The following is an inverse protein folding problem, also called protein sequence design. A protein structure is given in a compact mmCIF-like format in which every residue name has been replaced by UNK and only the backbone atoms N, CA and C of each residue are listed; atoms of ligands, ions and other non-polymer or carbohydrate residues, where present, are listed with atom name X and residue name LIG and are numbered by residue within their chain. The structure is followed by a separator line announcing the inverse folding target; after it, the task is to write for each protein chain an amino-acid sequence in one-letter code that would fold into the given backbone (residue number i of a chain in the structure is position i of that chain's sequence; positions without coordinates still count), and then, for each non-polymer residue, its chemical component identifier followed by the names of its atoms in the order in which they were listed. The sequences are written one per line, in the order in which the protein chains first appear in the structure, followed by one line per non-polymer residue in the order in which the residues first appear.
data_IF_810708492212
#
_entry.id   IF_810708492212
#
_cell.length_a   1.000
_cell.length_b   1.000
_cell.length_c   1.000
_cell.angle_alpha   90.00
_cell.angle_beta   90.00
_cell.angle_gamma   90.00
#
_symmetry.space_group_name_H-M   'P 1'
#
loop_
_entity.id
_entity.type
_entity.pdbx_description
1 polymer ?
#
# COMPACT_ATOMS: atom_id res chain seq x y z
N UNK A 1 33.60 46.95 -11.30
CA UNK A 1 33.57 45.86 -11.48
C UNK A 1 33.38 45.50 -12.97
N UNK A 2 33.99 44.62 -13.94
CA UNK A 2 34.18 44.14 -15.25
C UNK A 2 33.23 42.93 -15.15
N UNK A 3 32.14 42.76 -16.42
CA UNK A 3 31.54 41.80 -16.66
C UNK A 3 32.08 40.92 -16.92
N UNK A 4 31.75 39.78 -15.65
CA UNK A 4 32.66 38.33 -15.33
C UNK A 4 32.62 37.05 -16.38
N UNK A 5 31.28 37.02 -16.77
CA UNK A 5 30.36 36.68 -18.26
C UNK A 5 29.08 37.12 -18.59
N UNK A 6 28.67 36.73 -19.78
CA UNK A 6 27.33 37.27 -20.84
C UNK A 6 27.04 35.66 -21.23
N UNK A 7 26.18 35.34 -20.85
CA UNK A 7 25.61 34.30 -21.59
C UNK A 7 24.27 34.53 -21.78
N UNK A 8 23.29 33.47 -23.10
CA UNK A 8 22.45 34.05 -23.33
C UNK A 8 21.38 32.68 -22.60
N UNK A 9 20.38 32.98 -21.72
CA UNK A 9 19.79 32.54 -20.69
C UNK A 9 19.01 31.30 -21.73
N UNK A 10 18.41 31.51 -22.76
CA UNK A 10 18.73 29.97 -23.19
C UNK A 10 19.17 29.12 -24.15
N UNK A 11 20.56 28.98 -23.82
CA UNK A 11 21.67 28.74 -24.10
C UNK A 11 21.81 27.41 -22.74
N UNK A 12 21.49 27.86 -21.09
CA UNK A 12 21.66 27.58 -20.28
C UNK A 12 20.34 26.84 -19.73
N UNK A 13 19.14 26.73 -20.31
CA UNK A 13 18.21 26.77 -19.72
C UNK A 13 17.40 25.41 -21.12
N UNK A 14 17.45 26.20 -22.01
CA UNK A 14 16.73 25.17 -23.51
C UNK A 14 17.46 24.69 -24.14
N UNK A 15 18.81 24.87 -24.21
CA UNK A 15 19.49 24.68 -25.46
C UNK A 15 20.64 23.37 -25.26
N UNK A 16 19.98 22.69 -24.00
CA UNK A 16 21.13 21.29 -23.51
C UNK A 16 20.58 20.29 -24.46
N UNK A 17 21.74 19.41 -24.83
CA UNK A 17 21.41 18.15 -25.63
C UNK A 17 20.06 17.36 -25.10
N UNK A 18 19.31 16.78 -26.18
CA UNK A 18 18.59 15.92 -25.78
C UNK A 18 19.09 14.67 -26.01
N UNK A 19 19.23 13.93 -25.31
CA UNK A 19 19.47 12.50 -25.35
C UNK A 19 18.87 11.35 -25.57
N UNK A 20 18.56 10.61 -27.20
CA UNK A 20 17.84 9.41 -27.58
C UNK A 20 18.10 8.09 -27.00
N UNK A 21 17.94 7.22 -26.54
CA UNK A 21 18.21 6.05 -26.18
C UNK A 21 17.93 4.96 -26.73
N UNK A 22 17.88 3.80 -27.39
CA UNK A 22 17.24 2.82 -27.40
C UNK A 22 16.39 2.00 -26.60
N UNK A 23 15.20 2.05 -26.78
CA UNK A 23 14.45 1.12 -25.62
C UNK A 23 14.25 0.47 -26.00
N UNK A 24 14.71 -1.25 -25.14
CA UNK A 24 13.85 -2.20 -25.07
C UNK A 24 12.83 -2.67 -25.70
N UNK A 25 13.04 -3.81 -26.68
CA UNK A 25 11.72 -4.22 -27.25
C UNK A 25 11.09 -5.10 -26.37
N UNK A 26 11.96 -5.91 -25.55
CA UNK A 26 11.24 -6.96 -24.40
C UNK A 26 11.72 -6.80 -23.65
N UNK A 27 11.67 -7.63 -22.85
CA UNK A 27 11.89 -7.42 -21.06
C UNK A 27 13.45 -8.15 -21.03
N UNK A 28 14.08 -7.30 -20.09
CA UNK A 28 15.51 -7.83 -19.53
C UNK A 28 15.20 -9.39 -19.48
N UNK A 29 16.41 -9.92 -19.68
CA UNK A 29 16.72 -11.72 -19.48
C UNK A 29 16.54 -11.68 -17.68
N UNK A 30 16.75 -10.78 -16.88
CA UNK A 30 16.84 -10.81 -15.18
C UNK A 30 15.17 -10.83 -14.90
N UNK A 31 14.41 -10.01 -15.72
CA UNK A 31 13.00 -10.06 -15.53
C UNK A 31 12.27 -11.35 -15.98
N UNK A 32 12.54 -12.01 -16.84
CA UNK A 32 12.36 -13.25 -17.89
C UNK A 32 12.65 -14.50 -16.97
N UNK A 33 13.81 -14.25 -16.94
CA UNK A 33 13.70 -15.30 -15.58
C UNK A 33 13.14 -15.32 -14.34
N UNK A 34 12.81 -14.27 -13.46
CA UNK A 34 12.25 -13.86 -12.24
C UNK A 34 10.44 -14.46 -12.39
N UNK A 35 10.01 -13.69 -13.80
CA UNK A 35 8.79 -14.12 -14.31
C UNK A 35 8.34 -15.90 -14.49
N UNK A 36 9.44 -16.87 -14.41
CA UNK A 36 9.19 -18.41 -14.27
C UNK A 36 8.86 -18.45 -13.47
N UNK A 37 8.80 -17.94 -12.19
CA UNK A 37 8.34 -18.19 -10.98
C UNK A 37 6.87 -18.45 -10.52
N UNK A 38 6.48 -19.20 -10.02
CA UNK A 38 5.02 -19.13 -9.44
C UNK A 38 4.95 -19.78 -8.02
N UNK A 39 3.64 -19.77 -7.82
CA UNK A 39 3.65 -20.42 -6.14
C UNK A 39 3.86 -21.81 -5.99
N UNK A 40 3.57 -22.51 -6.78
CA UNK A 40 3.49 -24.27 -7.14
C UNK A 40 4.89 -24.18 -7.06
N UNK A 41 5.97 -23.38 -6.99
CA UNK A 41 7.99 -23.84 -6.04
C UNK A 41 7.44 -23.96 -4.69
N UNK A 42 6.71 -23.11 -4.43
CA UNK A 42 6.79 -23.30 -2.62
C UNK A 42 6.29 -24.75 -2.07
N UNK A 43 6.97 -25.27 -0.71
CA UNK A 43 6.14 -25.77 -0.62
C UNK A 43 4.82 -26.00 0.09
N UNK A 44 4.33 -27.49 0.01
CA UNK A 44 2.75 -27.30 0.52
C UNK A 44 2.96 -26.52 1.55
N UNK A 45 1.17 -26.08 1.50
CA UNK A 45 1.09 -25.64 2.93
C UNK A 45 -0.36 -26.20 3.26
N UNK A 46 -0.75 -25.84 4.42
CA UNK A 46 -2.12 -26.62 4.86
C UNK A 46 -2.47 -25.17 5.96
N UNK A 47 -4.09 -25.07 6.53
CA UNK A 47 -4.50 -24.68 7.10
C UNK A 47 -3.74 -24.44 8.82
N UNK A 48 -2.35 -25.06 8.95
CA UNK A 48 -1.63 -24.72 10.09
C UNK A 48 -0.91 -23.88 10.06
N UNK A 49 -0.23 -23.84 8.83
CA UNK A 49 1.44 -23.69 8.46
C UNK A 49 1.80 -23.50 7.04
N UNK A 50 2.83 -23.83 6.83
CA UNK A 50 3.73 -24.10 5.49
C UNK A 50 5.48 -24.62 6.44
N UNK A 51 5.84 -25.85 5.84
CA UNK A 51 7.74 -25.83 6.23
C UNK A 51 8.48 -25.02 4.85
N UNK A 52 9.49 -24.40 5.51
CA UNK A 52 9.71 -23.10 5.44
C UNK A 52 11.76 -23.16 5.79
N UNK A 53 12.24 -23.92 4.74
CA UNK A 53 13.91 -24.11 4.91
C UNK A 53 14.06 -25.06 5.65
N UNK A 54 13.14 -26.04 5.81
CA UNK A 54 13.01 -27.28 7.21
C UNK A 54 12.63 -26.82 8.18
N UNK A 55 11.95 -25.70 8.64
CA UNK A 55 11.30 -25.65 10.14
C UNK A 55 9.73 -24.99 9.12
N UNK A 56 9.17 -25.65 10.33
CA UNK A 56 7.38 -25.51 10.12
C UNK A 56 7.75 -24.20 10.96
N UNK A 57 6.78 -23.13 10.25
CA UNK A 57 6.08 -22.26 10.40
C UNK A 57 4.57 -22.05 10.38
N UNK A 58 4.04 -21.62 11.74
CA UNK A 58 2.61 -21.58 11.45
C UNK A 58 2.49 -19.95 10.95
N UNK A 59 1.22 -19.81 10.52
CA UNK A 59 0.60 -18.08 10.04
C UNK A 59 0.67 -17.33 11.38
N UNK A 60 0.81 -17.71 12.59
CA UNK A 60 0.94 -16.82 13.35
C UNK A 60 2.54 -16.62 13.49
N UNK A 61 3.25 -17.18 13.05
CA UNK A 61 4.82 -16.91 13.50
C UNK A 61 5.46 -16.05 12.25
N UNK A 62 4.57 -16.64 10.80
CA UNK A 62 4.97 -15.99 9.74
C UNK A 62 4.46 -14.26 9.81
N UNK A 63 3.15 -13.92 10.61
CA UNK A 63 2.19 -12.52 10.42
C UNK A 63 3.49 -12.01 11.37
N UNK A 64 4.01 -12.38 12.70
CA UNK A 64 4.97 -12.12 13.65
C UNK A 64 6.31 -11.46 12.79
N UNK A 65 6.97 -12.35 12.02
CA UNK A 65 7.91 -12.17 10.73
C UNK A 65 7.43 -10.83 10.46
N UNK A 66 6.60 -10.91 9.50
CA UNK A 66 6.17 -9.44 8.73
C UNK A 66 5.63 -8.18 9.24
N UNK A 67 5.04 -8.21 10.49
CA UNK A 67 4.95 -7.33 11.49
C UNK A 67 6.49 -6.48 12.13
N UNK A 68 7.34 -7.55 12.28
CA UNK A 68 8.94 -7.47 12.40
C UNK A 68 9.23 -6.64 11.33
N UNK A 69 9.04 -6.75 10.25
CA UNK A 69 9.69 -5.95 9.01
C UNK A 69 9.66 -4.71 9.00
N UNK A 70 10.39 -3.92 8.33
CA UNK A 70 10.58 -2.42 8.52
C UNK A 70 9.63 -1.68 7.34
N UNK A 71 9.23 -2.33 6.34
CA UNK A 71 8.86 -2.02 5.28
C UNK A 71 6.85 -2.09 6.08
N UNK A 72 7.26 -2.90 6.61
CA UNK A 72 5.26 -3.42 7.13
C UNK A 72 4.82 -2.27 8.78
N UNK A 73 6.33 -2.68 9.43
CA UNK A 73 6.28 -1.93 10.91
C UNK A 73 6.12 -0.76 11.33
N UNK A 74 5.88 -0.61 12.28
CA UNK A 74 5.32 0.79 13.08
C UNK A 74 6.37 1.76 12.15
N UNK A 75 5.97 2.54 11.55
CA UNK A 75 6.75 4.00 11.31
C UNK A 75 7.05 4.90 12.88
N UNK A 76 6.66 5.04 13.78
CA UNK A 76 6.56 5.71 15.01
C UNK A 76 7.98 5.70 15.75
N UNK A 77 9.03 5.46 15.49
CA UNK A 77 9.97 5.17 15.60
C UNK A 77 10.71 6.99 14.80
N UNK A 78 10.19 7.15 13.47
CA UNK A 78 11.07 8.02 12.76
C UNK A 78 9.97 9.49 13.04
N UNK A 79 8.27 8.96 12.89
CA UNK A 79 7.69 10.58 13.28
C UNK A 79 7.66 11.01 15.00
N UNK A 80 7.70 9.83 15.36
CA UNK A 80 8.29 11.10 16.96
C UNK A 80 9.77 11.70 17.54
N UNK A 81 10.49 11.68 16.39
CA UNK A 81 11.62 12.55 16.27
C UNK A 81 10.85 13.94 15.64
N UNK A 82 10.37 14.16 15.17
CA UNK A 82 9.58 15.40 14.51
C UNK A 82 8.19 15.88 15.15
N UNK A 83 8.24 16.99 15.28
CA UNK A 83 6.79 17.84 15.33
C UNK A 83 6.24 17.88 14.14
N UNK A 84 4.97 16.93 14.23
CA UNK A 84 3.74 17.02 13.30
C UNK A 84 2.51 17.57 13.56
N UNK A 85 2.65 18.34 14.06
CA UNK A 85 1.47 19.39 14.69
C UNK A 85 1.45 20.79 14.64
N UNK A 86 2.78 21.40 13.79
CA UNK A 86 3.16 22.57 13.54
C UNK A 86 1.99 23.06 13.41
N UNK A 87 1.62 24.34 14.54
CA UNK A 87 0.17 25.22 14.70
C UNK A 87 -1.42 24.62 14.82
N UNK A 88 -1.31 23.08 14.82
CA UNK A 88 -1.82 22.35 15.29
C UNK A 88 -3.09 22.68 13.66
N UNK A 89 -2.49 22.24 13.04
CA UNK A 89 -3.04 22.37 11.39
C UNK A 89 -3.27 20.89 11.60
N UNK A 90 -3.10 19.50 12.03
CA UNK A 90 -2.83 18.04 11.40
C UNK A 90 -4.31 17.49 11.97
N UNK A 91 -4.98 16.79 11.33
CA UNK A 91 -6.39 16.44 12.22
C UNK A 91 -5.85 14.70 12.25
N UNK A 92 -5.83 13.97 11.07
CA UNK A 92 -5.04 12.44 11.45
C UNK A 92 -4.03 12.83 11.78
N UNK A 93 -3.28 12.18 12.88
CA UNK A 93 -1.61 12.02 13.50
C UNK A 93 -0.87 10.63 12.56
N UNK A 94 0.53 11.19 12.34
CA UNK A 94 0.80 9.99 11.50
C UNK A 94 0.66 8.40 11.93
N UNK A 95 0.13 7.67 11.57
CA UNK A 95 0.13 6.05 12.17
C UNK A 95 -1.17 6.15 12.58
N UNK A 96 -1.78 6.92 12.30
CA UNK A 96 -3.50 6.80 12.44
C UNK A 96 -4.51 6.42 11.50
N UNK A 97 -3.70 6.56 10.17
CA UNK A 97 -4.30 6.17 9.00
C UNK A 97 -3.46 6.24 8.08
N UNK A 98 -4.16 5.90 6.72
CA UNK A 98 -3.20 5.22 5.36
C UNK A 98 -2.83 7.24 4.55
N UNK A 99 -3.19 8.21 4.57
CA UNK A 99 -3.40 8.80 4.53
C UNK A 99 -3.02 10.44 5.86
N UNK A 100 -2.31 11.52 5.96
CA UNK A 100 -2.21 12.59 6.39
C UNK A 100 -3.61 13.60 6.09
N UNK A 101 -4.17 13.91 6.87
CA UNK A 101 -4.68 14.52 6.87
C UNK A 101 -4.52 16.32 7.73
N UNK A 102 -5.03 17.40 6.74
CA UNK A 102 -4.31 18.52 7.37
C UNK A 102 -5.51 19.67 7.02
N UNK A 103 -5.68 20.42 7.77
CA UNK A 103 -7.01 21.38 7.64
C UNK A 103 -6.29 22.38 6.98
N UNK A 104 -7.69 22.80 5.65
CA UNK A 104 -7.17 24.09 5.00
C UNK A 104 -7.50 24.95 5.84
N UNK A 105 -6.85 26.59 5.53
CA UNK A 105 -6.99 27.80 6.90
C UNK A 105 -7.52 28.55 5.82
N UNK A 106 -8.47 29.96 6.35
CA UNK A 106 -8.72 31.05 5.35
C UNK A 106 -7.49 31.52 5.00
N UNK A 107 -7.40 32.17 4.12
CA UNK A 107 -6.59 32.99 3.70
C UNK A 107 -7.30 34.44 3.90
N UNK A 108 -5.92 35.22 3.78
CA UNK A 108 -7.02 36.55 4.52
C UNK A 108 -7.66 37.10 3.16
N UNK A 109 -9.08 37.73 4.15
CA UNK A 109 -10.34 38.38 2.62
C UNK A 109 -10.90 36.70 1.86
N UNK A 110 -10.75 35.32 2.14
CA UNK A 110 -11.87 34.84 1.62
C UNK A 110 -13.26 34.78 2.33
N UNK A 111 -13.73 34.47 1.73
CA UNK A 111 -15.47 34.28 1.99
C UNK A 111 -15.84 32.90 2.08
N UNK A 112 -14.66 32.13 2.16
CA UNK A 112 -15.27 30.35 2.23
C UNK A 112 -15.07 30.14 3.48
N UNK A 113 -15.81 28.99 3.95
CA UNK A 113 -15.62 28.65 5.58
C UNK A 113 -14.18 27.53 5.79
N UNK A 114 -13.72 27.63 6.05
CA UNK A 114 -12.60 26.84 5.24
C UNK A 114 -12.41 25.75 6.60
N UNK A 115 -12.57 25.88 7.85
CA UNK A 115 -12.56 24.69 9.48
C UNK A 115 -12.90 23.66 8.93
N UNK A 116 -14.14 23.50 7.79
CA UNK A 116 -15.04 22.03 7.51
C UNK A 116 -14.07 21.52 6.33
N UNK A 117 -12.98 22.19 5.36
CA UNK A 117 -12.49 21.44 4.52
C UNK A 117 -10.79 20.94 4.90
N UNK A 118 -10.42 19.73 4.47
CA UNK A 118 -8.97 19.91 4.27
C UNK A 118 -8.19 19.12 2.88
N UNK A 119 -7.21 18.99 2.92
CA UNK A 119 -6.19 17.90 1.86
C UNK A 119 -5.40 16.85 2.80
N UNK A 120 -5.73 16.12 1.58
CA UNK A 120 -4.69 14.44 2.16
C UNK A 120 -3.91 14.72 1.56
N UNK A 121 -3.15 13.61 1.93
CA UNK A 121 -1.74 13.66 1.34
C UNK A 121 -0.85 11.83 1.91
N UNK A 122 -0.96 11.24 0.89
CA UNK A 122 -0.32 10.34 0.77
C UNK A 122 1.90 9.95 -0.16
N UNK A 123 2.30 9.39 0.34
CA UNK A 123 3.54 8.81 -0.45
C UNK A 123 3.71 7.35 -0.71
N UNK A 124 3.81 6.82 -1.51
CA UNK A 124 3.71 5.20 -1.94
C UNK A 124 5.11 4.75 -3.27
N UNK A 125 5.44 3.75 -2.92
CA UNK A 125 6.14 3.34 -3.84
C UNK A 125 6.86 1.57 -3.43
N UNK A 126 6.12 0.58 -3.99
CA UNK A 126 7.00 -0.80 -4.17
C UNK A 126 7.49 -0.88 -5.10
N UNK A 127 9.10 -0.73 -4.43
CA UNK A 127 10.30 -0.90 -5.78
C UNK A 127 10.85 -1.88 -6.15
N UNK A 128 9.93 -3.59 -5.42
CA UNK A 128 9.75 -4.61 -5.88
C UNK A 128 8.86 -4.75 -6.85
N UNK A 129 8.03 -4.66 -7.03
CA UNK A 129 7.25 -4.72 -8.41
C UNK A 129 7.42 -3.86 -9.27
N UNK A 130 8.24 -2.61 -9.30
CA UNK A 130 8.89 -2.20 -10.30
C UNK A 130 10.18 -2.63 -10.63
N UNK A 131 10.72 -3.39 -9.96
CA UNK A 131 11.73 -3.95 -10.16
C UNK A 131 11.17 -5.25 -11.24
N UNK A 132 10.49 -5.87 -10.89
CA UNK A 132 10.07 -7.19 -11.46
C UNK A 132 8.91 -6.84 -13.14
N UNK A 133 8.52 -5.82 -13.23
CA UNK A 133 7.52 -5.22 -13.76
C UNK A 133 7.43 -3.84 -13.67
N UNK A 134 8.33 -3.08 -14.30
CA UNK A 134 8.10 -1.30 -14.18
C UNK A 134 7.38 -0.83 -14.62
N UNK A 135 6.27 -1.32 -15.40
CA UNK A 135 4.84 -1.08 -15.88
C UNK A 135 4.07 -1.07 -14.95
N UNK A 136 3.36 -2.73 -14.84
CA UNK A 136 2.75 -2.77 -13.96
C UNK A 136 2.98 -2.72 -12.70
N UNK A 137 4.41 -2.28 -12.00
CA UNK A 137 4.62 -2.18 -10.43
C UNK A 137 4.23 -0.56 -10.47
N UNK A 138 4.74 0.40 -11.74
CA UNK A 138 4.65 1.64 -11.39
C UNK A 138 2.74 2.35 -11.61
N UNK A 139 1.99 1.25 -12.16
CA UNK A 139 0.74 1.16 -12.15
C UNK A 139 0.33 0.97 -10.46
N UNK A 140 0.89 0.57 -10.46
CA UNK A 140 0.37 0.02 -8.59
C UNK A 140 0.76 0.62 -7.59
N UNK A 141 1.43 1.64 -8.10
CA UNK A 141 2.31 2.85 -7.07
C UNK A 141 1.00 3.73 -6.90
N UNK A 142 0.42 4.17 -8.31
CA UNK A 142 -0.12 5.13 -8.57
C UNK A 142 -1.63 4.57 -7.96
N UNK A 143 -1.96 3.50 -8.18
CA UNK A 143 -3.31 3.08 -7.55
C UNK A 143 -3.45 3.15 -6.11
N UNK A 144 -2.85 2.74 -5.87
CA UNK A 144 -2.75 2.77 -4.03
C UNK A 144 -2.58 3.97 -3.28
N UNK A 145 -1.78 4.92 -3.68
CA UNK A 145 -1.59 6.01 -3.42
C UNK A 145 -2.94 6.87 -3.71
N UNK A 146 -3.40 6.54 -4.67
CA UNK A 146 -5.59 7.06 -4.59
C UNK A 146 -6.36 6.06 -3.72
N UNK A 147 -5.68 4.80 -3.10
CA UNK A 147 -6.77 4.11 -2.79
C UNK A 147 -6.27 4.57 -0.90
N UNK A 148 -5.40 5.21 -0.63
CA UNK A 148 -4.85 5.71 0.43
C UNK A 148 -5.15 7.00 0.67
N UNK A 149 -5.51 7.77 0.02
CA UNK A 149 -6.63 9.30 0.00
C UNK A 149 -7.68 8.53 -0.01
N UNK A 150 -8.46 7.50 -0.46
CA UNK A 150 -10.16 6.99 -0.49
C UNK A 150 -10.19 6.69 0.85
N UNK A 151 -9.14 5.98 1.44
CA UNK A 151 -9.55 5.41 3.16
C UNK A 151 -9.89 6.71 4.09
N UNK A 152 -9.28 7.76 3.48
CA UNK A 152 -9.24 8.81 4.77
C UNK A 152 -10.74 10.00 4.42
N UNK A 153 -11.31 9.31 3.20
CA UNK A 153 -12.31 9.87 2.61
C UNK A 153 -12.17 11.27 1.52
N UNK A 154 -10.67 11.21 1.24
CA UNK A 154 -10.08 12.31 0.12
C UNK A 154 -10.38 11.67 -1.27
N UNK A 155 -10.71 12.79 -2.16
CA UNK A 155 -11.16 12.70 -3.57
C UNK A 155 -9.60 12.78 -4.35
N UNK A 156 -9.37 12.16 -4.90
CA UNK A 156 -7.40 11.92 -5.40
C UNK A 156 -7.64 13.04 -6.67
N UNK A 157 -6.62 14.40 -6.00
CA UNK A 157 -6.76 15.14 -7.05
C UNK A 157 -5.61 15.12 -8.60
N UNK A 158 -4.34 14.76 -7.28
CA UNK A 158 -2.92 15.15 -8.25
C UNK A 158 -1.88 14.65 -7.81
N UNK A 159 -1.20 14.29 -8.59
CA UNK A 159 -0.18 13.41 -8.12
C UNK A 159 1.72 14.48 -8.54
N UNK A 160 2.51 14.28 -7.66
CA UNK A 160 3.74 14.37 -7.93
C UNK A 160 4.83 13.02 -7.91
N UNK A 161 5.95 13.07 -8.76
CA UNK A 161 6.46 12.08 -8.74
C UNK A 161 8.35 12.13 -8.33
N UNK A 162 9.11 11.46 -7.67
CA UNK A 162 10.26 11.23 -7.41
C UNK A 162 11.28 10.52 -7.80
N UNK A 163 11.26 10.41 -9.57
CA UNK A 163 11.90 9.17 -9.98
C UNK A 163 13.06 9.13 -9.50
N UNK A 164 13.29 7.62 -8.70
CA UNK A 164 14.97 7.21 -8.70
C UNK A 164 15.40 5.60 -9.35
N UNK A 165 16.24 6.48 -10.42
CA UNK A 165 16.63 4.79 -10.81
C UNK A 165 18.13 5.08 -11.14
N UNK A 166 18.55 3.96 -11.53
CA UNK A 166 20.12 3.76 -12.54
C UNK A 166 20.58 4.36 -13.50
N UNK A 167 21.37 4.13 -13.65
CA UNK A 167 21.65 4.93 -15.05
C UNK A 167 21.46 4.47 -16.41
N UNK A 168 20.62 5.94 -16.97
CA UNK A 168 20.21 5.78 -18.28
C UNK A 168 20.72 5.70 -19.36
N UNK A 169 21.91 5.39 -19.17
CA UNK A 169 23.01 5.20 -20.45
C UNK A 169 22.88 3.41 -20.86
N UNK A 170 22.52 2.83 -19.44
CA UNK A 170 22.38 1.02 -19.60
C UNK A 170 21.12 0.59 -19.93
N UNK A 171 20.91 -0.26 -21.40
CA UNK A 171 19.60 -0.50 -21.77
C UNK A 171 18.56 -0.61 -20.60
N UNK A 172 18.84 -1.59 -19.35
CA UNK A 172 18.19 -2.07 -18.79
C UNK A 172 18.05 -0.92 -17.35
N UNK A 173 18.70 0.37 -17.26
CA UNK A 173 17.83 1.25 -16.34
C UNK A 173 17.36 1.84 -17.50
N UNK A 174 17.57 2.42 -18.72
CA UNK A 174 16.64 3.21 -19.60
C UNK A 174 15.43 2.37 -19.95
N UNK A 175 15.34 1.33 -20.01
CA UNK A 175 13.95 0.14 -20.05
C UNK A 175 13.13 0.32 -18.72
N UNK A 176 13.87 0.40 -17.66
CA UNK A 176 12.84 0.54 -16.14
C UNK A 176 12.59 1.72 -16.32
N UNK A 177 13.37 2.81 -16.62
CA UNK A 177 12.94 4.57 -16.62
C UNK A 177 11.24 4.45 -17.57
N UNK A 178 11.79 4.31 -18.44
CA UNK A 178 10.83 4.02 -19.66
C UNK A 178 9.39 3.59 -18.96
N UNK A 179 9.60 2.67 -18.56
CA UNK A 179 8.19 1.53 -18.43
C UNK A 179 7.52 1.64 -17.25
N UNK A 180 8.23 2.31 -16.32
CA UNK A 180 7.98 3.50 -15.20
C UNK A 180 6.85 4.23 -15.72
N UNK A 181 7.52 4.91 -15.99
CA UNK A 181 6.81 6.49 -16.50
C UNK A 181 5.95 6.19 -17.04
N UNK A 182 5.77 5.62 -18.56
CA UNK A 182 4.50 4.08 -19.17
C UNK A 182 3.24 4.40 -17.67
N UNK A 183 3.77 3.43 -16.81
CA UNK A 183 3.19 2.77 -15.79
C UNK A 183 2.32 4.28 -15.19
N UNK A 184 3.00 5.06 -14.69
CA UNK A 184 3.00 6.17 -14.51
C UNK A 184 1.94 6.80 -14.67
N UNK A 185 2.22 7.41 -16.26
CA UNK A 185 0.74 7.90 -17.08
C UNK A 185 -0.25 7.36 -17.22
N UNK A 186 -0.37 6.37 -17.54
CA UNK A 186 -1.50 5.40 -17.71
C UNK A 186 -2.28 5.12 -16.24
N UNK A 187 -1.97 5.17 -15.08
CA UNK A 187 -2.53 5.34 -14.09
C UNK A 187 -3.11 6.56 -13.58
N UNK A 188 -1.95 7.52 -14.11
CA UNK A 188 -2.85 8.91 -14.08
C UNK A 188 -3.55 9.38 -14.87
N UNK A 189 -4.15 8.88 -15.77
CA UNK A 189 -5.27 8.90 -17.08
C UNK A 189 -5.95 8.57 -16.75
N UNK A 190 -6.47 7.23 -16.28
CA UNK A 190 -6.92 5.88 -15.46
C UNK A 190 -7.65 6.46 -14.35
N UNK A 191 -7.38 7.28 -13.85
CA UNK A 191 -7.97 7.90 -12.01
C UNK A 191 -7.76 9.31 -12.08
N UNK A 192 -7.79 10.07 -13.26
CA UNK A 192 -8.01 11.21 -13.76
C UNK A 192 -6.79 12.21 -12.56
N UNK A 193 -5.63 11.60 -12.69
CA UNK A 193 -5.07 12.97 -11.62
C UNK A 193 -3.54 13.29 -12.37
N UNK A 194 -3.55 14.40 -12.43
CA UNK A 194 -2.21 15.02 -13.53
C UNK A 194 -1.21 15.04 -12.45
N UNK A 195 -0.36 14.81 -13.21
CA UNK A 195 1.11 15.22 -12.55
C UNK A 195 1.69 16.62 -12.84
N UNK A 196 1.66 17.34 -11.46
CA UNK A 196 1.57 18.65 -11.37
C UNK A 196 3.07 18.87 -11.05
N UNK A 197 4.16 18.08 -10.78
CA UNK A 197 5.12 18.41 -10.63
C UNK A 197 6.14 16.79 -9.99
N UNK A 198 7.38 17.33 -9.97
CA UNK A 198 8.30 16.34 -9.63
C UNK A 198 9.51 16.22 -9.91
N UNK A 199 10.53 15.25 -9.36
CA UNK A 199 12.38 14.98 -9.21
C UNK A 199 12.57 14.19 -10.09
N UNK A 200 13.33 13.97 -10.60
CA UNK A 200 14.26 12.90 -11.45
C UNK A 200 15.63 12.74 -11.13
N UNK A 201 16.09 11.91 -10.19
CA UNK A 201 17.21 11.37 -10.09
C UNK A 201 17.66 10.14 -10.50
N UNK A 202 18.77 10.06 -11.38
CA UNK A 202 19.48 8.96 -12.17
C UNK A 202 21.07 8.75 -11.85
N UNK A 203 21.15 7.86 -12.44
CA UNK A 203 22.69 7.38 -11.66
C UNK A 203 22.66 6.63 -10.31
N UNK A 204 21.25 6.53 -10.04
CA UNK A 204 21.43 6.32 -8.39
C UNK A 204 22.30 4.36 -8.12
N UNK A 205 23.62 4.39 -8.45
CA UNK A 205 24.26 3.08 -8.34
C UNK A 205 25.43 3.28 -7.38
N UNK A 206 25.74 2.19 -6.54
CA UNK A 206 26.75 1.84 -5.68
C UNK A 206 27.59 0.98 -6.27
N UNK A 207 28.80 0.63 -5.61
CA UNK A 207 29.74 -0.39 -6.33
C UNK A 207 29.62 -1.65 -5.22
N UNK A 208 29.70 -3.01 -5.94
CA UNK A 208 29.89 -4.42 -4.98
C UNK A 208 31.47 -4.52 -4.67
N UNK A 209 31.34 -5.32 -3.93
CA UNK A 209 33.28 -5.32 -3.30
C UNK A 209 33.99 -5.71 -4.79
N UNK A 210 33.92 -6.37 -5.93
CA UNK A 210 34.64 -6.85 -7.01
C UNK A 210 34.29 -5.10 -7.73
N UNK A 211 33.78 -4.18 -7.78
CA UNK A 211 33.73 -2.98 -8.17
C UNK A 211 33.28 -2.82 -9.59
N UNK A 212 31.35 -3.56 -9.45
CA UNK A 212 30.79 -3.94 -10.25
C UNK A 212 29.74 -2.81 -9.61
N UNK A 213 29.12 -1.73 -10.53
CA UNK A 213 27.59 -1.01 -10.33
C UNK A 213 26.88 -1.62 -10.21
N UNK A 214 26.03 -1.74 -9.30
CA UNK A 214 25.25 -2.24 -8.23
C UNK A 214 23.83 -1.35 -8.06
N UNK A 215 23.24 -1.05 -9.51
CA UNK A 215 21.97 -0.10 -9.58
C UNK A 215 20.72 -0.28 -8.49
N UNK A 216 20.21 0.79 -7.62
CA UNK A 216 18.96 0.53 -6.89
C UNK A 216 17.90 -0.17 -7.48
N UNK A 217 17.03 -0.57 -6.67
CA UNK A 217 15.80 -1.18 -7.23
C UNK A 217 14.98 0.61 -7.86
N UNK A 218 14.52 0.15 -9.42
CA UNK A 218 13.76 1.20 -9.91
C UNK A 218 12.53 1.68 -9.04
N UNK A 219 12.74 3.29 -8.24
CA UNK A 219 11.91 3.91 -7.00
C UNK A 219 11.07 4.64 -7.89
N UNK A 220 10.08 4.72 -8.11
CA UNK A 220 9.25 5.86 -8.59
C UNK A 220 8.54 6.16 -7.53
N UNK A 221 8.49 7.14 -6.89
CA UNK A 221 7.69 7.21 -5.68
C UNK A 221 6.85 8.32 -5.83
N UNK A 222 5.70 8.11 -5.83
CA UNK A 222 4.11 8.85 -5.95
C UNK A 222 4.22 9.65 -4.99
N UNK A 223 3.96 11.08 -4.69
CA UNK A 223 3.39 11.55 -3.46
C UNK A 223 1.89 12.48 -4.25
N UNK A 224 0.86 11.95 -3.54
CA UNK A 224 -0.51 12.33 -4.36
C UNK A 224 -1.38 13.02 -3.18
N UNK A 225 -1.99 14.29 -3.80
CA UNK A 225 -2.72 14.89 -2.95
C UNK A 225 -4.45 14.90 -3.19
N UNK A 226 -5.19 14.78 -2.19
CA UNK A 226 -6.70 14.41 -2.63
C UNK A 226 -7.07 16.26 -1.28
N UNK A 227 -8.83 16.37 -2.03
CA UNK A 227 -9.44 17.20 -1.33
C UNK A 227 -10.51 16.30 -0.33
N UNK A 228 -10.35 16.99 0.99
CA UNK A 228 -11.47 16.58 2.24
C UNK A 228 -12.19 17.80 1.86
N UNK A 229 -13.70 17.70 1.69
CA UNK A 229 -14.54 18.92 1.81
C UNK A 229 -14.91 18.79 2.82
N UNK A 230 -15.28 18.33 3.46
CA UNK A 230 -16.00 18.08 4.72
C UNK A 230 -14.97 17.04 6.42
N UNK A 231 -14.17 17.62 7.27
CA UNK A 231 -12.96 16.81 7.65
C UNK A 231 -14.13 16.35 9.39
N UNK A 232 -15.82 16.10 9.27
CA UNK A 232 -16.36 15.95 10.02
C UNK A 232 -16.76 14.18 9.39
N UNK A 233 -15.98 13.66 7.69
CA UNK A 233 -16.65 12.66 7.12
C UNK A 233 -14.97 12.55 6.80
N UNK A 234 -14.53 11.84 8.14
CA UNK A 234 -12.92 11.40 7.52
C UNK A 234 -12.89 9.78 8.75
N UNK A 235 -12.42 9.53 7.91
CA UNK A 235 -11.67 7.80 9.10
C UNK A 235 -10.45 7.67 9.41
N UNK A 236 -9.92 7.25 10.09
CA UNK A 236 -8.60 6.14 10.12
C UNK A 236 -8.89 4.66 9.83
N UNK A 237 -7.54 4.20 10.29
CA UNK A 237 -7.60 2.92 9.99
C UNK A 237 -7.83 1.91 10.96
N UNK A 238 -7.80 2.71 11.91
CA UNK A 238 -7.85 1.32 13.68
C UNK A 238 -9.40 1.38 13.54
N UNK A 239 -9.94 0.06 14.25
CA UNK A 239 -11.50 -0.50 14.68
C UNK A 239 -12.05 0.76 15.59
N UNK A 240 -13.42 1.22 15.32
CA UNK A 240 -13.62 1.82 16.13
C UNK A 240 -14.29 1.56 17.61
N UNK A 241 -15.60 0.43 17.23
CA UNK A 241 -16.45 0.14 17.90
C UNK A 241 -16.49 -1.71 18.03
N UNK A 242 -16.62 -2.11 19.00
CA UNK A 242 -16.71 -3.73 19.11
C UNK A 242 -18.46 -3.83 18.34
N UNK A 243 -18.17 -5.01 17.81
CA UNK A 243 -19.78 -5.29 17.11
C UNK A 243 -19.76 -4.31 15.75
N UNK A 244 -19.09 -3.75 15.39
CA UNK A 244 -18.71 -3.41 13.87
C UNK A 244 -18.71 -4.75 13.04
N UNK A 245 -19.36 -4.72 11.84
CA UNK A 245 -19.22 -5.51 10.93
C UNK A 245 -18.33 -4.90 10.13
N UNK A 246 -17.26 -6.34 9.89
CA UNK A 246 -15.92 -6.16 9.00
C UNK A 246 -16.32 -6.48 7.65
N UNK A 247 -16.12 -5.64 6.78
CA UNK A 247 -16.04 -6.13 5.32
C UNK A 247 -14.65 -6.36 4.52
N UNK A 248 -14.52 -6.68 3.33
CA UNK A 248 -13.78 -6.44 2.18
C UNK A 248 -14.14 -6.12 1.20
N UNK A 249 -13.99 -4.57 0.82
CA UNK A 249 -14.56 -4.40 -0.95
C UNK A 249 -13.18 -4.94 -1.73
N UNK A 250 -14.24 -5.06 -2.76
CA UNK A 250 -13.30 -5.38 -3.97
C UNK A 250 -12.90 -7.14 -4.06
N UNK A 251 -11.85 -7.36 -4.42
CA UNK A 251 -11.33 -8.88 -4.71
C UNK A 251 -11.92 -9.93 -3.41
N UNK A 252 -12.74 -10.60 -3.36
CA UNK A 252 -13.52 -11.38 -2.12
C UNK A 252 -11.85 -12.62 -1.89
N UNK A 253 -11.65 -12.70 -0.76
CA UNK A 253 -10.88 -13.96 0.01
C UNK A 253 -10.98 -14.99 -1.10
N UNK A 254 -11.75 -15.58 -2.20
CA UNK A 254 -11.88 -16.79 -2.51
C UNK A 254 -11.25 -16.55 -4.05
N UNK A 255 -10.97 -15.22 -4.64
CA UNK A 255 -10.47 -14.78 -5.79
C UNK A 255 -8.85 -15.00 -5.19
N UNK A 256 -7.46 -15.59 -6.10
CA UNK A 256 -6.55 -15.72 -5.80
C UNK A 256 -5.43 -14.43 -6.25
N UNK A 257 -4.74 -13.99 -5.16
CA UNK A 257 -4.00 -12.79 -5.61
C UNK A 257 -2.71 -13.89 -5.56
N UNK A 258 -1.88 -12.57 -5.86
CA UNK A 258 -0.31 -12.48 -6.13
C UNK A 258 0.64 -12.82 -4.84
N UNK A 259 1.52 -13.87 -4.95
CA UNK A 259 2.85 -13.86 -3.77
C UNK A 259 4.29 -13.26 -5.16
N UNK A 260 4.24 -13.43 -6.02
CA UNK A 260 5.35 -12.65 -7.11
C UNK A 260 5.06 -11.18 -6.26
N UNK A 261 6.99 -10.83 -6.21
CA UNK A 261 7.02 -9.80 -5.55
C UNK A 261 6.67 -9.65 -4.24
N UNK A 262 6.13 -9.99 -3.88
CA UNK A 262 5.41 -9.56 -1.94
C UNK A 262 6.24 -9.84 -1.06
N UNK A 263 5.78 -9.30 -0.10
CA UNK A 263 6.94 -8.99 1.20
C UNK A 263 6.16 -10.60 1.79
N UNK A 264 5.70 -11.59 1.85
CA UNK A 264 5.90 -12.55 2.57
C UNK A 264 6.79 -13.85 1.36
N UNK A 265 6.69 -13.54 0.25
CA UNK A 265 7.94 -13.94 -0.40
C UNK A 265 9.50 -13.56 -0.70
N UNK A 266 9.32 -12.31 -0.23
CA UNK A 266 11.03 -12.00 0.28
C UNK A 266 11.00 -12.00 1.40
N UNK A 267 10.44 -11.84 2.62
CA UNK A 267 10.94 -12.27 3.48
C UNK A 267 10.75 -13.15 4.21
N UNK A 268 10.10 -14.19 4.22
CA UNK A 268 9.54 -15.68 4.52
C UNK A 268 10.92 -16.80 3.67
N UNK A 269 10.95 -16.42 2.20
CA UNK A 269 11.58 -17.36 1.36
C UNK A 269 12.42 -16.59 0.79
N UNK A 270 13.07 -15.41 1.16
CA UNK A 270 14.08 -14.81 0.63
C UNK A 270 14.62 -15.03 -0.65
N UNK A 271 13.19 -14.76 -0.91
CA UNK A 271 12.73 -14.66 -2.84
C UNK A 271 12.54 -13.33 -3.62
N UNK A 272 12.89 -12.61 -4.47
CA UNK A 272 12.43 -11.84 -5.17
C UNK A 272 11.93 -11.83 -6.81
N UNK A 273 11.13 -12.85 -6.88
CA UNK A 273 10.34 -13.20 -8.01
C UNK A 273 9.21 -13.18 -8.45
N UNK A 274 8.27 -13.73 -9.65
CA UNK A 274 7.56 -13.57 -9.68
C UNK A 274 6.81 -12.49 -10.66
N UNK A 275 5.88 -12.23 -11.06
CA UNK A 275 4.81 -11.59 -11.69
C UNK A 275 4.10 -10.49 -10.62
N UNK A 276 4.76 -9.09 -10.83
CA UNK A 276 3.57 -9.26 -9.87
C UNK A 276 2.14 -8.75 -9.83
N UNK A 277 1.00 -8.26 -9.26
CA UNK A 277 -0.41 -8.21 -9.10
C UNK A 277 -0.86 -7.21 -10.59
N UNK A 278 -1.51 -7.39 -11.27
CA UNK A 278 -1.85 -6.53 -12.45
C UNK A 278 -3.01 -5.85 -11.61
N UNK A 279 -3.21 -4.66 -12.26
CA UNK A 279 -3.98 -3.68 -11.65
C UNK A 279 -5.01 -3.40 -13.05
N UNK A 280 -6.39 -3.40 -12.17
CA UNK A 280 -7.59 -3.21 -12.65
C UNK A 280 -7.98 -1.82 -12.12
N UNK A 281 -8.22 -0.86 -13.10
CA UNK A 281 -8.31 0.72 -13.06
C UNK A 281 -9.79 0.52 -12.86
N UNK A 282 -10.61 -0.27 -13.64
CA UNK A 282 -12.19 -0.56 -13.64
C UNK A 282 -12.63 -0.66 -12.02
N UNK A 283 -12.06 -1.60 -11.53
CA UNK A 283 -12.15 -2.09 -10.09
C UNK A 283 -11.75 -1.24 -8.87
N UNK A 284 -10.54 -0.76 -9.21
CA UNK A 284 -9.80 0.40 -8.24
C UNK A 284 -10.86 1.48 -8.29
N UNK A 285 -11.40 1.97 -9.54
CA UNK A 285 -12.13 3.60 -9.55
C UNK A 285 -13.12 3.15 -8.84
N UNK A 286 -13.88 1.71 -8.76
CA UNK A 286 -15.56 1.18 -8.03
C UNK A 286 -15.53 1.28 -7.03
N UNK A 287 -14.43 0.50 -6.36
CA UNK A 287 -13.64 0.33 -4.59
C UNK A 287 -13.60 1.67 -4.33
N UNK A 288 -12.93 2.57 -4.32
CA UNK A 288 -12.26 3.68 -3.93
C UNK A 288 -13.44 4.41 -3.84
N UNK A 289 -14.01 4.82 -4.94
CA UNK A 289 -15.33 5.59 -5.42
C UNK A 289 -17.06 4.93 -3.89
N UNK A 290 -16.86 3.51 -4.26
CA UNK A 290 -17.70 3.40 -2.57
C UNK A 290 -17.27 3.78 -1.24
N UNK A 291 -16.25 3.29 -1.08
CA UNK A 291 -15.22 3.46 -0.03
C UNK A 291 -15.60 4.97 0.49
N UNK A 292 -15.41 6.33 -0.46
CA UNK A 292 -15.40 7.62 -0.25
C UNK A 292 -16.61 7.78 -0.04
N UNK A 293 -17.56 7.01 -0.72
CA UNK A 293 -19.04 7.05 -0.58
C UNK A 293 -20.12 6.88 0.58
N UNK A 294 -19.03 5.61 1.61
CA UNK A 294 -19.85 5.27 2.74
C UNK A 294 -18.73 6.04 3.63
N UNK A 295 -17.59 6.41 3.48
CA UNK A 295 -16.93 7.61 4.83
C UNK A 295 -17.88 8.95 4.16
N UNK A 296 -18.41 9.31 3.48
CA UNK A 296 -19.18 10.38 3.09
C UNK A 296 -20.54 10.68 3.87
N UNK A 297 -21.31 9.23 3.58
CA UNK A 297 -22.49 8.82 4.37
C UNK A 297 -22.60 8.97 5.87
N UNK A 298 -21.05 8.47 6.52
CA UNK A 298 -21.18 8.08 7.82
C UNK A 298 -21.37 6.93 8.17
N UNK A 299 -21.09 5.77 7.03
CA UNK A 299 -21.80 4.66 6.96
C UNK A 299 -20.09 3.67 7.67
N UNK A 300 -19.26 4.08 7.45
CA UNK A 300 -17.82 3.22 7.52
C UNK A 300 -17.56 4.14 9.20
N UNK A 301 -17.25 3.32 9.87
CA UNK A 301 -16.44 3.53 11.22
C UNK A 301 -14.70 4.01 10.80
N UNK A 302 -14.41 2.92 9.96
CA UNK A 302 -12.97 2.38 9.39
C UNK A 302 -12.94 1.90 8.58
N UNK A 303 -11.63 2.60 7.63
CA UNK A 303 -11.15 1.78 6.49
C UNK A 303 -9.71 2.01 6.30
N UNK A 304 -9.42 0.39 5.98
CA UNK A 304 -7.90 0.87 5.90
C UNK A 304 -7.22 -0.35 4.46
N UNK A 305 -6.56 0.25 3.60
CA UNK A 305 -6.22 -0.80 2.49
C UNK A 305 -5.87 -2.01 2.39
N UNK A 306 -5.03 -2.59 1.73
CA UNK A 306 -4.80 -4.09 1.92
C UNK A 306 -3.29 -4.42 0.77
N UNK A 307 -2.43 -3.79 1.13
CA UNK A 307 -1.23 -4.07 0.70
C UNK A 307 -0.01 -4.39 1.10
N UNK A 308 0.93 -4.37 1.24
CA UNK A 308 1.73 -5.34 1.70
C UNK A 308 2.06 -5.91 2.79
N UNK A 309 1.97 -7.22 2.32
CA UNK A 309 1.99 -8.09 3.63
C UNK A 309 0.37 -9.03 3.38
N UNK A 310 -0.64 -8.21 2.62
CA UNK A 310 -1.89 -8.58 1.86
C UNK A 310 -3.21 -8.40 3.48
N UNK A 311 -3.81 -9.98 3.27
CA UNK A 311 -5.30 -9.54 4.02
C UNK A 311 -5.04 -9.77 5.76
N UNK A 312 -4.18 -10.32 6.28
CA UNK A 312 -4.26 -10.54 7.61
C UNK A 312 -3.25 -9.38 8.29
N UNK A 313 -2.63 -8.93 7.53
CA UNK A 313 -1.39 -7.69 7.88
C UNK A 313 -2.29 -6.45 7.81
N UNK A 314 -3.16 -6.47 6.92
CA UNK A 314 -4.16 -5.45 7.28
C UNK A 314 -5.03 -5.03 8.22
N UNK A 315 -5.49 -6.69 8.51
CA UNK A 315 -6.18 -6.71 9.59
C UNK A 315 -5.85 -6.59 11.17
N UNK A 316 -4.55 -7.02 11.16
CA UNK A 316 -3.43 -6.67 11.90
C UNK A 316 -3.32 -4.78 12.51
N UNK A 317 -2.86 -4.75 11.58
CA UNK A 317 -2.80 -3.35 11.70
C UNK A 317 -3.94 -2.18 12.34
N UNK A 318 -5.18 -2.40 11.50
CA UNK A 318 -6.44 -2.11 12.17
C UNK A 318 -6.63 -2.77 13.19
N UNK A 319 -6.39 -3.60 13.93
CA UNK A 319 -6.55 -4.05 15.41
C UNK A 319 -5.19 -3.40 16.26
N UNK A 320 -3.97 -3.04 15.83
CA UNK A 320 -3.27 -2.56 16.71
C UNK A 320 -3.66 -0.82 17.05
N UNK A 321 -4.15 -0.46 15.40
CA UNK A 321 -4.64 0.88 15.51
C UNK A 321 -6.05 1.55 16.37
N UNK A 322 -6.31 0.76 16.19
CA UNK A 322 -7.62 0.33 17.29
C UNK A 322 -7.97 -0.13 18.48
N UNK A 323 -6.78 -0.38 19.16
CA UNK A 323 -6.43 -1.17 20.48
C UNK A 323 -7.92 -2.14 20.73
N UNK A 324 -8.29 -2.99 19.41
CA UNK A 324 -9.98 -3.83 19.62
C UNK A 324 -9.40 -5.01 18.39
N UNK A 325 -9.99 -6.21 18.84
CA UNK A 325 -9.55 -7.47 18.24
C UNK A 325 -10.46 -7.71 16.84
N UNK A 326 -10.37 -8.00 16.06
CA UNK A 326 -11.70 -8.90 15.54
C UNK A 326 -11.61 -10.27 15.32
N UNK A 327 -13.00 -10.56 14.43
CA UNK A 327 -13.24 -12.05 14.28
C UNK A 327 -13.91 -12.36 13.34
N UNK A 328 -12.56 -13.15 12.72
CA UNK A 328 -12.75 -13.48 10.82
C UNK A 328 -12.85 -14.08 10.55
N UNK A 329 -13.93 -14.94 9.65
CA UNK A 329 -13.83 -16.04 8.97
C UNK A 329 -13.62 -15.70 7.38
N UNK A 330 -13.35 -16.44 6.82
CA UNK A 330 -12.60 -16.14 5.48
C UNK A 330 -13.76 -16.38 4.78
N UNK A 331 -14.60 -16.89 4.60
CA UNK A 331 -15.24 -18.02 3.48
C UNK A 331 -14.45 -18.91 2.41
N UNK A 332 -13.92 -19.60 3.03
CA UNK A 332 -13.40 -20.80 2.73
C UNK A 332 -12.99 -22.22 3.95
N UNK A 333 -13.00 -23.37 2.91
CA UNK A 333 -12.98 -24.34 3.79
C UNK A 333 -11.78 -24.74 4.16
N UNK A 334 -11.18 -25.24 5.36
CA UNK A 334 -10.11 -25.91 5.79
C UNK A 334 -9.46 -26.63 4.69
N UNK A 335 -10.35 -27.26 3.94
CA UNK A 335 -9.67 -28.91 2.84
C UNK A 335 -10.13 -28.26 1.88
N UNK A 336 -10.40 -27.00 1.27
CA UNK A 336 -9.69 -26.36 0.01
C UNK A 336 -8.81 -26.41 -0.97
N UNK A 337 -9.16 -26.31 -1.81
CA UNK A 337 -8.30 -26.48 -3.12
C UNK A 337 -7.44 -24.99 -3.11
N UNK A 338 -7.57 -23.90 -2.27
CA UNK A 338 -6.73 -22.85 -1.96
C UNK A 338 -5.83 -22.99 -1.33
N UNK A 339 -4.55 -22.30 -1.86
CA UNK A 339 -3.13 -22.29 -0.79
C UNK A 339 -3.63 -21.13 0.29
N UNK A 340 -3.11 -21.23 1.47
CA UNK A 340 -3.39 -20.55 2.21
C UNK A 340 -2.28 -19.60 2.47
N UNK A 341 -0.92 -19.45 2.27
CA UNK A 341 -0.11 -18.40 1.69
C UNK A 341 -1.06 -17.35 1.34
N UNK A 342 -1.33 -17.53 0.12
CA UNK A 342 -1.48 -16.75 -1.14
C UNK A 342 -3.22 -16.57 -0.97
N UNK A 343 -4.08 -16.78 0.28
CA UNK A 343 -5.21 -15.97 0.79
C UNK A 343 -5.09 -15.17 1.92
N UNK A 344 -3.72 -15.18 2.92
CA UNK A 344 -3.66 -14.39 3.57
C UNK A 344 -2.58 -13.34 3.72
N UNK A 345 -1.66 -13.99 2.79
CA UNK A 345 -0.49 -12.75 2.13
C UNK A 345 -0.40 -12.64 0.71
N UNK A 346 -0.40 -12.80 0.48
CA UNK A 346 -0.94 -12.50 -1.10
C UNK A 346 -1.54 -11.25 -1.52
N UNK A 347 -0.67 -10.31 -2.22
CA UNK A 347 -0.80 -8.67 -3.10
C UNK A 347 -1.71 -8.30 -4.03
N UNK A 348 -2.30 -7.52 -3.73
CA UNK A 348 -3.15 -7.10 -4.68
C UNK A 348 -3.56 -5.76 -4.90
N UNK A 349 -4.55 -5.27 -6.10
CA UNK A 349 -5.11 -4.14 -5.96
C UNK A 349 -6.11 -4.04 -5.72
N UNK A 350 -7.25 -3.20 -5.66
CA UNK A 350 -8.14 -2.93 -5.19
C UNK A 350 -9.22 -3.82 -3.81
N UNK A 351 -8.48 -3.85 -2.88
CA UNK A 351 -8.85 -4.23 -1.52
C UNK A 351 -8.98 -3.36 -0.69
N UNK A 352 -9.74 -2.99 0.08
CA UNK A 352 -9.83 -1.98 1.05
C UNK A 352 -10.79 -3.09 2.58
N UNK A 353 -10.13 -2.82 3.57
CA UNK A 353 -10.95 -3.09 5.10
C UNK A 353 -12.31 -2.00 5.41
N UNK A 354 -13.32 -2.16 5.62
CA UNK A 354 -13.99 -1.38 6.36
C UNK A 354 -14.83 -2.01 7.44
N UNK A 355 -14.92 -1.48 8.50
CA UNK A 355 -15.90 -1.21 9.37
C UNK A 355 -17.31 -0.11 9.33
N UNK A 356 -18.61 -1.00 10.05
CA UNK A 356 -19.44 -0.69 9.67
C UNK A 356 -20.99 -1.02 10.66
N UNK A 357 -21.14 0.17 11.49
CA UNK A 357 -21.91 -0.01 12.71
C UNK A 357 -23.35 -1.53 12.01
N UNK A 358 -24.01 -1.84 12.91
CA UNK A 358 -24.96 -2.45 12.85
C UNK A 358 -26.26 -1.89 12.23
N UNK A 359 -26.22 -0.76 12.92
CA UNK A 359 -27.46 0.47 11.88
C UNK A 359 -27.37 0.58 10.61
N UNK A 360 -26.53 0.54 9.77
CA UNK A 360 -26.25 0.58 8.29
C UNK A 360 -25.87 -0.45 7.52
N UNK A 361 -26.12 -1.82 8.08
CA UNK A 361 -25.21 -3.10 7.78
C UNK A 361 -25.81 -2.99 6.29
N UNK A 362 -28.13 -3.24 6.57
CA UNK A 362 -29.20 -3.63 5.58
C UNK A 362 -28.41 -2.33 4.29
N UNK A 363 -28.30 -1.32 4.40
CA UNK A 363 -28.15 -0.08 3.88
C UNK A 363 -26.99 -0.26 2.53
N UNK A 364 -26.21 -0.40 3.87
CA UNK A 364 -24.56 -0.48 2.97
C UNK A 364 -24.44 -1.76 2.31
N UNK A 365 -25.04 -2.97 2.32
CA UNK A 365 -25.03 -4.38 1.54
C UNK A 365 -25.81 -4.10 0.45
N UNK A 366 -26.72 -3.15 0.58
CA UNK A 366 -27.68 -3.12 -0.76
C UNK A 366 -26.92 -1.88 -1.92
N UNK A 367 -26.59 -1.29 -1.15
CA UNK A 367 -25.38 -0.54 -1.88
C UNK A 367 -24.27 -0.92 -2.56
N UNK A 368 -23.54 -1.60 -1.93
CA UNK A 368 -22.22 -2.46 -2.38
C UNK A 368 -22.81 -3.80 -3.42
N UNK A 369 -24.07 -4.47 -3.16
CA UNK A 369 -25.02 -5.06 -4.15
C UNK A 369 -24.67 -4.58 -5.64
N UNK A 370 -25.33 -2.99 -5.54
CA UNK A 370 -25.43 -2.04 -6.43
C UNK A 370 -24.25 -1.71 -7.04
N UNK A 371 -23.18 -1.49 -6.45
CA UNK A 371 -22.29 -0.95 -7.29
C UNK A 371 -20.72 -1.52 -7.13
N UNK A 372 -20.98 -2.99 -6.31
CA UNK A 372 -19.57 -3.78 -6.52
C UNK A 372 -19.99 -4.88 -7.19
N UNK A 373 -21.04 -5.44 -7.18
CA UNK A 373 -21.73 -6.42 -7.03
C UNK A 373 -21.10 -7.87 -6.49
N UNK A 374 -20.49 -8.58 -7.19
CA UNK A 374 -19.42 -10.07 -5.82
C UNK A 374 -18.17 -9.20 -5.58
N UNK A 375 -18.14 -8.17 -5.86
CA UNK A 375 -16.51 -7.60 -5.54
C UNK A 375 -16.51 -6.99 -4.08
N UNK A 376 -17.30 -7.90 -3.12
CA UNK A 376 -16.90 -7.21 -1.90
C UNK A 376 -17.47 -8.79 -1.43
N UNK A 377 -16.71 -8.69 0.07
CA UNK A 377 -17.23 -9.63 1.28
C UNK A 377 -16.93 -9.29 2.53
N UNK A 378 -18.49 -9.82 3.12
CA UNK A 378 -18.48 -9.71 4.50
C UNK A 378 -17.60 -10.95 5.22
N UNK A 379 -16.59 -9.98 6.23
CA UNK A 379 -15.21 -11.30 6.92
C UNK A 379 -16.00 -11.26 8.45
N UNK A 380 -16.64 -10.77 8.82
CA UNK A 380 -16.59 -10.48 10.26
C UNK A 380 -17.04 -9.43 11.14
N UNK A 381 -16.43 -9.82 12.28
CA UNK A 381 -16.98 -8.44 13.38
C UNK A 381 -15.79 -7.98 14.41
N UNK A 382 -16.16 -6.81 13.95
CA UNK A 382 -15.00 -6.23 15.45
C UNK A 382 -15.47 -6.56 17.01
N UNK A 383 -14.07 -7.04 17.41
CA UNK A 383 -14.69 -7.81 18.89
C UNK A 383 -13.65 -6.72 19.99
N UNK A 384 -13.60 -7.46 21.29
CA UNK A 384 -13.01 -6.41 22.37
C UNK A 384 -11.66 -7.04 22.32
N UNK A 385 -10.55 -6.17 22.72
CA UNK A 385 -9.09 -6.35 22.83
C UNK A 385 -8.54 -7.61 23.46
N UNK A 386 -8.87 -8.12 24.41
CA UNK A 386 -8.75 -9.46 25.15
C UNK A 386 -9.65 -10.78 24.20
N UNK A 387 -10.18 -10.41 23.28
CA UNK A 387 -10.20 -11.26 22.35
C UNK A 387 -9.50 -11.75 20.84
N UNK A 388 -8.37 -10.75 20.85
CA UNK A 388 -7.63 -10.73 19.82
C UNK A 388 -7.59 -10.75 18.52
N UNK A 389 -7.02 -10.99 17.43
CA UNK A 389 -7.20 -11.21 16.15
C UNK A 389 -7.36 -13.04 15.74
N UNK A 390 -8.58 -13.19 15.32
CA UNK A 390 -9.01 -14.61 15.03
C UNK A 390 -9.11 -14.48 13.81
N UNK A 391 -8.92 -15.66 13.42
CA UNK A 391 -9.34 -15.55 11.49
C UNK A 391 -9.76 -17.17 11.33
N UNK A 392 -10.82 -17.54 10.99
CA UNK A 392 -11.50 -19.10 11.24
C UNK A 392 -11.59 -19.34 9.32
N UNK A 393 -11.79 -21.12 9.25
CA UNK A 393 -12.57 -21.05 8.24
C UNK A 393 -13.90 -21.46 7.99
N UNK A 394 -14.46 -21.64 7.02
CA UNK A 394 -16.38 -21.79 6.92
C UNK A 394 -16.48 -22.46 7.59
N UNK A 395 -15.68 -24.13 8.14
CA UNK A 395 -16.26 -24.72 8.63
C UNK A 395 -14.89 -24.44 10.20
N UNK A 396 -15.02 -23.31 10.43
CA UNK A 396 -15.16 -23.36 11.70
C UNK A 396 -13.52 -23.83 12.60
N UNK A 397 -12.56 -23.94 11.57
CA UNK A 397 -11.13 -24.17 12.31
C UNK A 397 -10.93 -23.06 12.20
N UNK A 398 -9.86 -22.72 13.32
CA UNK A 398 -9.19 -21.72 13.70
C UNK A 398 -7.57 -21.82 12.58
N UNK A 399 -7.72 -20.49 11.67
CA UNK A 399 -6.15 -20.71 11.64
C UNK A 399 -5.34 -20.09 12.14
N UNK A 400 -5.37 -19.10 12.93
CA UNK A 400 -4.69 -18.05 13.68
C UNK A 400 -5.56 -17.34 14.64
N UNK A 401 -4.65 -17.10 16.07
CA UNK A 401 -5.50 -15.92 16.48
C UNK A 401 -4.20 -15.29 17.57
N UNK A 402 -4.44 -14.17 17.28
CA UNK A 402 -3.32 -13.50 17.76
C UNK A 402 -3.67 -12.60 18.87
N UNK A 403 -2.62 -12.31 19.63
CA UNK A 403 -2.78 -11.39 21.19
C UNK A 403 -2.27 -9.74 20.40
N UNK A 404 -3.16 -8.98 20.50
CA UNK A 404 -2.97 -7.72 20.15
C UNK A 404 -1.44 -6.52 20.85
N UNK A 405 -1.40 -7.24 22.51
CA UNK A 405 -0.47 -6.58 23.38
C UNK A 405 0.73 -7.22 22.13
N UNK A 406 0.96 -8.70 22.01
CA UNK A 406 1.75 -9.01 21.46
C UNK A 406 2.06 -8.78 20.36
N UNK A 407 1.22 -8.78 19.09
CA UNK A 407 1.58 -8.19 17.72
C UNK A 407 2.10 -6.68 18.01
N UNK A 408 1.70 -6.06 18.97
CA UNK A 408 1.94 -4.48 19.27
C UNK A 408 3.48 -4.20 19.66
N UNK A 409 3.74 -5.08 20.65
CA UNK A 409 5.57 -5.25 20.98
C UNK A 409 6.08 -5.45 19.78
N UNK A 410 5.90 -6.53 19.00
CA UNK A 410 6.65 -6.61 17.32
C UNK A 410 6.77 -5.77 16.41
N UNK A 411 5.15 -4.85 16.42
CA UNK A 411 5.27 -4.25 15.61
C UNK A 411 5.84 -2.54 15.55
N UNK A 412 5.64 -2.20 17.14
CA UNK A 412 5.78 -0.82 17.37
C UNK A 412 7.56 -0.99 17.16
N UNK A 413 8.30 -1.90 18.31
CA UNK A 413 9.80 -1.63 17.90
C UNK A 413 10.82 -2.79 17.03
N UNK A 414 9.73 -3.12 16.43
CA UNK A 414 10.96 -3.73 14.93
C UNK A 414 11.96 -2.90 14.43
N UNK A 415 11.65 -1.24 14.40
CA UNK A 415 12.90 -0.26 13.37
C UNK A 415 13.66 0.00 15.02
N UNK A 416 12.76 0.67 15.93
CA UNK A 416 13.82 0.67 17.18
C UNK A 416 14.71 -0.29 17.54
N UNK A 417 14.74 -1.61 17.69
CA UNK A 417 15.59 -2.52 18.16
C UNK A 417 16.79 -2.70 16.53
N UNK A 418 16.23 -2.37 15.55
CA UNK A 418 17.33 -2.51 14.34
C UNK A 418 18.41 -1.53 14.25
N UNK A 419 18.11 0.11 14.67
CA UNK A 419 18.87 1.40 14.59
C UNK A 419 19.37 0.95 16.15
N UNK A 420 18.84 0.51 17.10
CA UNK A 420 19.77 0.30 18.55
C UNK A 420 21.13 -0.53 18.38
N UNK A 421 21.36 -1.42 17.00
CA UNK A 421 23.00 -2.34 17.40
C UNK A 421 23.89 -1.22 16.58
N UNK A 422 23.31 -0.29 16.22
CA UNK A 422 23.96 0.71 15.82
C UNK A 422 25.14 1.80 16.54
N UNK A 423 24.72 1.79 17.67
CA UNK A 423 24.64 2.82 18.64
C UNK A 423 25.71 1.81 19.70
#
# INVERSE_FOLDING_TARGET
GEVAAEIPAKALAENTPLYERKLLSEPPEYVKLAWEWTSGKLPTCDVRGIEVHGEFLSWQDILLKLLNTPSIASKSWVYRQYDHQVQNNTVLLPGGADAAVLRLRPLSGSTVTPWESGVAATVDCNSRYVYLDPYEGAKAVVAEAARNLSCVGAQPLAVTDNLNFGSPEKEIGYWQLAYACKGISEGCKELGTPVTGGNVSLYNETFDAQGNPQAIYPTPVVGMVGLIEDLQKICGQGWQNVGDGIYLLGLPVSVKLELGGSEYLAVIHHTVAGKPPKIDFALERDVQQVCRYGISHKWISSAHDSAEGGLVVALAECCLSGNLGASINLGISSNGECRFDEVLFGEGGARILVSIPGTYQQVWESYLQAHLGNNWQKLGSVVNLSSGLTVSTLDDYEVMRMDIPQMGNVYHQAIAQRLAFYE
#
